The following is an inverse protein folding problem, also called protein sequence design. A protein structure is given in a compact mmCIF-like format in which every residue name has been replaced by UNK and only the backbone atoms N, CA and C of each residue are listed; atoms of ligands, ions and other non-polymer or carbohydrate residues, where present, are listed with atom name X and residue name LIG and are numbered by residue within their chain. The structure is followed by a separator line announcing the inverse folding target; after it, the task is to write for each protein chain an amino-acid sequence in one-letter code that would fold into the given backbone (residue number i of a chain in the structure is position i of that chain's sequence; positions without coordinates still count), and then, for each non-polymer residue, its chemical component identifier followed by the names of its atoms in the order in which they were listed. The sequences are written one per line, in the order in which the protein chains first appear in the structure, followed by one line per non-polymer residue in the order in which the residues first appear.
data_IF_092596762312
#
_entry.id   IF_092596762312
#
_cell.length_a   1.000
_cell.length_b   1.000
_cell.length_c   1.000
_cell.angle_alpha   90.00
_cell.angle_beta   90.00
_cell.angle_gamma   90.00
#
_symmetry.space_group_name_H-M   'P 1'
#
loop_
_entity.id
_entity.type
_entity.pdbx_description
1 polymer ?
#
# COMPACT_ATOMS: atom_id res chain seq x y z
N UNK A 1 -28.53 45.11 59.64
CA UNK A 1 -28.98 43.69 58.72
C UNK A 1 -29.01 43.97 57.06
N UNK A 2 -28.55 43.28 56.72
CA UNK A 2 -28.17 43.18 54.90
C UNK A 2 -29.19 42.46 54.13
N UNK A 3 -29.95 44.25 53.24
CA UNK A 3 -31.00 43.54 52.62
C UNK A 3 -30.44 43.07 51.18
N UNK A 4 -30.97 42.20 50.13
CA UNK A 4 -30.74 41.90 48.81
C UNK A 4 -30.13 42.93 47.96
N UNK A 5 -30.54 44.02 48.10
CA UNK A 5 -29.43 45.28 47.13
C UNK A 5 -28.25 45.87 47.68
N UNK A 6 -27.83 45.40 49.32
CA UNK A 6 -26.66 45.63 50.25
C UNK A 6 -26.02 44.46 49.64
N UNK A 7 -26.13 43.30 49.28
CA UNK A 7 -25.53 41.84 49.16
C UNK A 7 -24.77 42.51 47.91
N UNK A 8 -25.65 42.15 47.32
CA UNK A 8 -25.63 42.66 45.73
C UNK A 8 -24.00 43.68 45.41
N UNK A 9 -24.15 45.17 46.78
CA UNK A 9 -23.15 45.89 46.32
C UNK A 9 -22.40 45.50 47.17
N UNK A 10 -22.57 44.85 48.26
CA UNK A 10 -21.45 44.45 48.96
C UNK A 10 -19.99 43.06 47.44
N UNK A 11 -20.87 42.14 47.15
CA UNK A 11 -20.13 41.06 46.54
C UNK A 11 -19.73 41.62 45.36
N UNK A 12 -20.64 43.12 44.74
CA UNK A 12 -19.62 43.67 44.14
C UNK A 12 -18.35 44.69 44.33
N UNK A 13 -18.39 45.08 45.15
CA UNK A 13 -17.00 45.58 45.83
C UNK A 13 -15.96 44.83 46.35
N UNK A 14 -16.06 44.03 46.65
CA UNK A 14 -15.49 43.40 47.50
C UNK A 14 -15.21 41.91 46.92
N UNK A 15 -15.47 41.45 45.73
CA UNK A 15 -15.49 40.24 45.39
C UNK A 15 -15.13 40.24 43.64
N UNK A 16 -15.75 41.62 43.55
CA UNK A 16 -16.06 42.23 41.98
C UNK A 16 -17.07 41.07 41.18
N UNK A 17 -17.93 40.63 41.81
CA UNK A 17 -18.99 39.56 41.03
C UNK A 17 -20.48 39.91 41.23
N UNK A 18 -21.23 40.26 39.93
CA UNK A 18 -22.35 40.68 40.13
C UNK A 18 -23.35 39.32 40.37
N UNK A 19 -23.81 39.14 41.12
CA UNK A 19 -24.48 37.75 41.71
C UNK A 19 -25.75 37.76 40.98
N UNK A 20 -25.97 36.84 40.23
CA UNK A 20 -27.02 36.46 39.89
C UNK A 20 -28.60 36.56 40.50
N UNK A 21 -29.45 36.93 40.03
CA UNK A 21 -30.84 37.04 41.10
C UNK A 21 -30.96 36.00 41.25
N UNK A 22 -31.28 34.61 40.74
CA UNK A 22 -31.32 33.27 41.17
C UNK A 22 -30.28 33.05 42.17
N UNK A 23 -28.95 33.37 42.31
CA UNK A 23 -28.06 32.54 43.25
C UNK A 23 -28.41 33.47 44.72
N UNK A 24 -29.26 34.88 44.55
CA UNK A 24 -29.20 35.59 45.52
C UNK A 24 -30.19 35.45 46.54
N UNK A 25 -31.74 34.64 45.60
CA UNK A 25 -32.95 34.49 46.14
C UNK A 25 -32.25 32.83 47.03
N UNK A 26 -31.39 32.12 46.75
CA UNK A 26 -31.10 31.13 47.12
C UNK A 26 -30.47 30.86 48.55
N UNK A 27 -29.25 32.30 48.09
CA UNK A 27 -28.52 32.69 49.63
C UNK A 27 -29.63 33.65 50.57
N UNK A 28 -30.72 33.92 49.93
CA UNK A 28 -31.78 34.61 51.21
C UNK A 28 -32.51 33.18 51.40
N UNK A 29 -32.75 32.14 50.87
CA UNK A 29 -33.74 31.34 51.74
C UNK A 29 -32.92 30.47 52.58
N UNK A 30 -31.28 30.43 52.24
CA UNK A 30 -30.78 29.77 52.74
C UNK A 30 -30.29 30.25 54.30
N UNK A 31 -29.64 31.37 54.02
CA UNK A 31 -29.29 32.62 55.24
C UNK A 31 -30.35 33.45 56.35
N UNK A 32 -31.05 33.55 55.38
CA UNK A 32 -32.23 34.74 55.92
C UNK A 32 -33.26 34.02 56.14
N UNK A 33 -34.00 33.01 55.63
CA UNK A 33 -35.37 32.43 56.07
C UNK A 33 -36.38 32.99 55.91
N UNK A 34 -36.82 33.19 57.49
CA UNK A 34 -38.21 34.15 57.27
C UNK A 34 -37.75 35.14 58.25
N UNK A 35 -36.59 35.75 58.12
CA UNK A 35 -35.95 36.78 59.02
C UNK A 35 -36.14 37.89 57.58
N UNK A 36 -35.52 39.73 58.20
CA UNK A 36 -35.87 40.58 57.50
C UNK A 36 -34.30 40.79 56.37
N UNK A 37 -33.16 39.83 56.93
CA UNK A 37 -32.32 40.19 56.18
C UNK A 37 -30.96 39.79 57.08
N UNK A 38 -29.67 39.76 56.54
CA UNK A 38 -28.52 38.77 56.65
C UNK A 38 -28.17 39.31 58.04
N UNK A 39 -28.00 39.09 59.10
CA UNK A 39 -27.39 39.24 60.56
C UNK A 39 -25.84 39.17 60.69
N UNK A 40 -25.35 40.11 61.67
CA UNK A 40 -24.05 39.79 61.40
C UNK A 40 -23.43 38.28 62.14
N UNK A 41 -23.98 38.00 62.56
CA UNK A 41 -23.47 36.62 62.86
C UNK A 41 -23.34 35.76 62.09
N UNK A 42 -24.31 35.89 60.94
CA UNK A 42 -24.17 34.96 59.63
C UNK A 42 -23.24 35.89 58.38
N UNK A 43 -22.70 36.64 58.62
CA UNK A 43 -22.07 37.48 57.69
C UNK A 43 -21.12 36.62 57.27
N UNK A 44 -20.42 35.40 58.04
CA UNK A 44 -19.76 34.84 57.54
C UNK A 44 -20.17 33.80 56.67
N UNK A 45 -21.16 33.04 56.92
CA UNK A 45 -22.08 32.39 55.74
C UNK A 45 -22.67 33.08 54.40
N UNK A 46 -23.22 34.24 54.25
CA UNK A 46 -22.96 35.23 53.16
C UNK A 46 -21.80 35.12 52.72
N UNK A 47 -20.49 35.29 53.25
CA UNK A 47 -19.44 35.32 52.19
C UNK A 47 -19.07 34.10 51.87
N UNK A 48 -19.47 32.86 52.49
CA UNK A 48 -19.27 31.35 51.70
C UNK A 48 -20.37 31.16 50.68
N UNK A 49 -21.70 31.68 50.84
CA UNK A 49 -22.89 31.26 49.93
C UNK A 49 -22.60 32.46 48.87
N UNK A 50 -21.80 33.61 48.68
CA UNK A 50 -21.22 34.17 47.47
C UNK A 50 -19.86 34.15 46.59
N UNK A 51 -19.52 33.41 47.69
CA UNK A 51 -18.25 32.28 47.33
C UNK A 51 -18.78 31.26 46.16
N UNK A 52 -19.68 30.14 46.67
CA UNK A 52 -20.45 29.06 46.00
C UNK A 52 -20.96 29.76 44.69
N UNK A 53 -21.91 30.83 44.93
CA UNK A 53 -22.28 31.15 43.68
C UNK A 53 -21.30 31.95 42.59
N UNK A 54 -20.30 32.40 42.94
CA UNK A 54 -19.14 32.55 42.34
C UNK A 54 -18.42 31.87 41.17
N UNK A 55 -18.03 30.72 42.11
CA UNK A 55 -17.78 29.46 41.73
C UNK A 55 -18.64 28.80 40.89
N UNK A 56 -19.95 28.82 40.74
CA UNK A 56 -21.06 28.20 40.14
C UNK A 56 -21.22 28.85 38.76
N UNK A 57 -21.19 29.97 38.24
CA UNK A 57 -20.96 30.95 37.66
C UNK A 57 -19.40 31.03 36.40
N UNK A 58 -18.32 30.42 37.29
CA UNK A 58 -17.33 30.35 36.56
C UNK A 58 -17.01 28.76 35.93
N UNK A 59 -18.15 27.45 36.81
CA UNK A 59 -18.12 26.14 36.60
C UNK A 59 -19.11 26.10 34.78
N UNK A 60 -20.11 27.33 35.26
CA UNK A 60 -21.01 27.36 34.05
C UNK A 60 -20.15 27.60 32.97
N UNK A 61 -19.13 28.71 33.04
CA UNK A 61 -18.40 29.12 31.99
C UNK A 61 -17.77 28.53 31.33
N UNK A 62 -16.81 27.66 31.84
CA UNK A 62 -16.00 26.14 31.75
C UNK A 62 -16.49 25.12 31.28
N UNK A 63 -17.53 25.22 31.57
CA UNK A 63 -18.87 23.82 30.81
C UNK A 63 -19.26 24.35 29.41
N UNK A 64 -19.52 25.48 29.34
CA UNK A 64 -19.97 26.34 27.71
C UNK A 64 -18.96 26.28 27.17
N UNK A 65 -17.10 26.13 27.55
CA UNK A 65 -16.27 26.60 26.34
C UNK A 65 -15.84 24.85 26.37
N UNK A 66 -15.86 24.02 27.41
CA UNK A 66 -15.71 22.82 26.77
C UNK A 66 -16.50 22.12 25.60
N UNK A 67 -17.80 22.24 25.99
CA UNK A 67 -18.90 21.95 25.07
C UNK A 67 -19.22 22.53 23.87
N UNK A 68 -18.02 23.44 23.60
CA UNK A 68 -18.12 24.25 22.78
C UNK A 68 -16.88 23.61 21.76
N UNK A 69 -15.54 23.50 22.64
CA UNK A 69 -14.41 22.86 22.38
C UNK A 69 -15.00 21.20 21.42
N UNK A 70 -15.81 20.60 22.58
CA UNK A 70 -15.82 19.24 21.96
C UNK A 70 -16.68 18.94 21.14
N UNK A 71 -17.71 20.32 20.12
CA UNK A 71 -18.79 20.12 19.25
C UNK A 71 -17.01 20.34 18.34
N UNK A 72 -16.04 21.64 17.98
CA UNK A 72 -15.21 22.00 17.07
C UNK A 72 -14.65 20.74 16.96
N UNK A 73 -14.08 19.94 17.87
CA UNK A 73 -13.32 18.39 17.79
C UNK A 73 -13.96 17.35 16.88
N UNK A 74 -15.29 17.14 17.56
CA UNK A 74 -16.08 16.07 17.12
C UNK A 74 -16.29 16.91 15.25
N UNK A 75 -16.87 17.66 14.90
CA UNK A 75 -16.81 18.11 13.54
C UNK A 75 -15.61 17.55 12.58
N UNK A 76 -14.31 18.37 13.53
CA UNK A 76 -12.77 18.44 13.13
C UNK A 76 -12.53 16.51 12.64
N UNK A 77 -12.84 16.12 13.74
CA UNK A 77 -12.70 14.73 13.84
C UNK A 77 -13.33 14.04 12.16
N UNK A 78 -14.95 14.24 12.09
CA UNK A 78 -15.51 13.63 11.49
C UNK A 78 -15.21 14.29 9.91
N UNK A 79 -14.65 15.74 9.77
CA UNK A 79 -14.30 15.53 8.33
C UNK A 79 -13.10 15.13 7.86
N UNK A 80 -11.98 14.79 9.23
CA UNK A 80 -10.94 14.13 8.78
C UNK A 80 -10.96 12.56 8.42
N UNK A 81 -11.68 12.01 9.58
CA UNK A 81 -12.20 10.62 9.17
C UNK A 81 -12.83 10.00 7.56
N UNK A 82 -13.47 11.22 6.91
CA UNK A 82 -13.68 10.92 5.49
C UNK A 82 -12.71 11.32 4.95
N UNK A 83 -11.58 12.21 5.12
CA UNK A 83 -10.48 12.08 4.16
C UNK A 83 -9.37 10.49 4.51
N UNK A 84 -10.03 9.90 5.97
CA UNK A 84 -9.15 8.96 6.25
C UNK A 84 -9.44 8.01 5.39
N UNK A 85 -10.97 7.71 4.95
CA UNK A 85 -11.55 6.58 4.32
C UNK A 85 -11.56 6.82 3.04
N UNK A 86 -11.14 7.90 2.98
CA UNK A 86 -10.60 7.94 0.96
C UNK A 86 -9.09 7.81 0.79
N UNK A 87 -8.11 7.88 1.77
CA UNK A 87 -7.15 7.00 1.79
C UNK A 87 -7.01 5.55 1.77
N UNK A 88 -8.00 5.07 2.56
CA UNK A 88 -8.37 3.78 3.04
C UNK A 88 -8.70 2.98 1.40
N UNK A 89 -9.16 3.37 0.91
CA UNK A 89 -9.82 3.23 -0.57
C UNK A 89 -8.81 3.12 -1.75
N UNK A 90 -7.85 4.36 -1.41
CA UNK A 90 -6.45 4.61 -1.94
C UNK A 90 -5.66 2.83 -1.62
N UNK A 91 -5.46 2.44 -0.55
CA UNK A 91 -4.74 1.55 -0.09
C UNK A 91 -5.12 0.29 -0.51
N UNK A 92 -6.75 -0.07 -0.19
CA UNK A 92 -7.55 -0.57 -1.01
C UNK A 92 -7.49 -1.42 -2.35
N UNK A 93 -7.08 -0.13 -3.50
CA UNK A 93 -6.80 -0.40 -4.64
C UNK A 93 -5.52 -0.91 -4.69
N UNK A 94 -4.43 -0.57 -4.26
CA UNK A 94 -3.08 -0.56 -4.15
C UNK A 94 -3.08 -2.25 -3.77
N UNK A 95 -3.87 -2.46 -2.72
CA UNK A 95 -3.87 -4.06 -2.46
C UNK A 95 -4.61 -5.26 -3.53
N UNK A 96 -5.59 -4.87 -4.31
CA UNK A 96 -6.38 -5.52 -5.22
C UNK A 96 -5.32 -5.44 -6.18
N UNK A 97 -4.08 -4.82 -6.52
CA UNK A 97 -3.39 -4.69 -7.67
C UNK A 97 -2.50 -5.49 -7.39
N UNK A 98 -1.58 -5.42 -6.26
CA UNK A 98 -0.42 -6.60 -5.75
C UNK A 98 -1.25 -7.65 -5.59
N UNK A 99 -2.49 -7.87 -5.21
CA UNK A 99 -3.07 -9.06 -5.00
C UNK A 99 -2.93 -10.09 -6.62
N UNK A 100 -3.35 -9.14 -7.20
CA UNK A 100 -3.13 -9.64 -8.64
C UNK A 100 -1.61 -10.00 -9.38
N UNK A 101 -0.72 -9.04 -9.09
CA UNK A 101 0.86 -9.46 -9.20
C UNK A 101 0.85 -10.71 -8.97
N UNK A 102 0.70 -10.90 -7.43
CA UNK A 102 1.18 -12.10 -6.93
C UNK A 102 0.58 -12.75 -7.42
N UNK A 103 -0.60 -12.79 -8.25
CA UNK A 103 -1.23 -14.02 -8.62
C UNK A 103 -1.01 -14.46 -9.73
N UNK A 104 -0.81 -13.59 -10.47
CA UNK A 104 0.12 -13.54 -12.00
C UNK A 104 1.78 -14.41 -12.17
N UNK A 105 1.89 -13.98 -10.84
CA UNK A 105 3.69 -14.56 -10.56
C UNK A 105 3.48 -16.16 -10.20
N UNK A 106 2.17 -16.55 -9.33
CA UNK A 106 2.30 -17.49 -8.99
C UNK A 106 2.11 -18.72 -9.74
N UNK A 107 1.27 -18.06 -11.51
CA UNK A 107 1.32 -19.34 -12.33
C UNK A 107 2.53 -19.12 -13.36
N UNK A 108 3.44 -19.06 -13.05
CA UNK A 108 4.61 -18.66 -13.91
C UNK A 108 5.15 -20.42 -13.34
N UNK A 109 4.85 -21.01 -12.30
CA UNK A 109 5.44 -21.74 -11.94
C UNK A 109 5.50 -23.10 -12.43
N UNK A 110 6.39 -23.71 -12.90
CA UNK A 110 6.30 -24.78 -13.65
C UNK A 110 5.95 -24.78 -15.16
N UNK A 111 5.86 -23.33 -15.65
CA UNK A 111 5.48 -23.04 -17.12
C UNK A 111 6.61 -23.73 -18.21
N UNK A 112 7.88 -23.96 -17.75
CA UNK A 112 8.82 -24.58 -18.20
C UNK A 112 8.72 -25.78 -19.19
N UNK A 113 7.73 -26.26 -18.02
CA UNK A 113 7.20 -27.42 -18.78
C UNK A 113 6.00 -27.72 -19.79
N UNK A 114 5.16 -26.72 -19.68
CA UNK A 114 3.81 -26.47 -20.01
C UNK A 114 3.88 -25.44 -21.72
N UNK A 115 4.74 -24.53 -21.59
CA UNK A 115 4.74 -23.38 -22.83
C UNK A 115 6.33 -23.73 -23.26
N UNK A 116 6.26 -22.87 -24.78
CA UNK A 116 7.28 -22.31 -25.13
C UNK A 116 8.17 -21.03 -24.73
N UNK A 117 9.08 -20.55 -25.14
CA UNK A 117 10.24 -19.83 -24.27
C UNK A 117 9.30 -18.45 -24.38
N UNK A 118 9.32 -18.10 -25.74
CA UNK A 118 8.58 -16.93 -26.40
C UNK A 118 7.06 -17.07 -25.28
N UNK A 119 6.36 -17.85 -24.89
CA UNK A 119 5.44 -17.58 -24.16
C UNK A 119 5.20 -17.81 -22.93
N UNK A 120 6.67 -17.98 -22.22
CA UNK A 120 7.21 -17.77 -21.27
C UNK A 120 7.68 -16.40 -20.60
N UNK A 121 8.17 -15.74 -21.71
CA UNK A 121 8.53 -14.54 -21.84
C UNK A 121 7.46 -13.50 -21.69
N UNK A 122 6.46 -13.87 -22.61
CA UNK A 122 5.51 -12.94 -22.19
C UNK A 122 4.25 -13.07 -21.05
N UNK A 123 4.04 -14.10 -20.57
CA UNK A 123 3.92 -14.10 -19.20
C UNK A 123 4.66 -13.05 -18.04
N UNK A 124 6.19 -13.41 -17.99
CA UNK A 124 6.46 -12.86 -17.30
C UNK A 124 6.51 -11.42 -17.35
N UNK A 125 6.56 -10.79 -18.90
CA UNK A 125 6.01 -9.27 -18.96
C UNK A 125 5.16 -9.15 -18.79
N UNK A 126 3.70 -9.85 -18.95
CA UNK A 126 2.97 -8.91 -17.82
C UNK A 126 2.87 -9.02 -16.57
N UNK A 127 3.37 -10.09 -15.80
CA UNK A 127 3.42 -9.81 -14.25
C UNK A 127 4.53 -8.54 -13.99
N UNK A 128 5.24 -8.00 -14.65
CA UNK A 128 6.10 -6.96 -15.18
C UNK A 128 5.33 -5.51 -14.80
N UNK A 129 4.05 -5.64 -15.89
CA UNK A 129 2.79 -4.32 -16.27
C UNK A 129 2.54 -4.43 -15.05
N UNK A 130 2.04 -5.56 -14.45
CA UNK A 130 0.87 -5.10 -13.18
C UNK A 130 1.87 -5.10 -11.97
N UNK A 131 2.93 -5.36 -11.50
CA UNK A 131 4.36 -4.76 -10.64
C UNK A 131 4.90 -3.26 -10.91
N UNK A 132 4.17 -3.00 -12.08
CA UNK A 132 4.47 -1.41 -12.46
C UNK A 132 3.47 -0.44 -11.49
N UNK A 133 2.01 -1.31 -12.17
CA UNK A 133 0.90 -0.64 -11.73
C UNK A 133 0.20 -0.77 -10.33
N UNK A 134 1.14 -2.12 -9.59
CA UNK A 134 1.11 -1.71 -8.24
C UNK A 134 1.48 -0.91 -7.76
N UNK A 135 3.04 -0.46 -8.05
CA UNK A 135 3.84 0.63 -7.28
C UNK A 135 3.20 1.87 -8.15
N UNK A 136 2.79 2.08 -8.51
CA UNK A 136 2.04 3.55 -8.31
C UNK A 136 0.96 3.85 -8.05
N UNK A 137 -0.21 2.61 -7.68
CA UNK A 137 -0.92 2.91 -6.74
C UNK A 137 -0.49 2.77 -5.31
N UNK A 138 0.74 2.08 -5.19
CA UNK A 138 1.11 2.26 -3.47
C UNK A 138 1.73 3.69 -3.40
N UNK A 139 2.64 4.09 -4.43
CA UNK A 139 2.59 5.46 -4.15
C UNK A 139 1.83 6.29 -4.01
N UNK A 140 0.65 6.45 -4.80
CA UNK A 140 0.00 7.45 -4.44
C UNK A 140 -1.53 7.32 -3.06
N UNK A 141 -1.23 5.79 -2.54
CA UNK A 141 -1.86 5.82 -1.28
C UNK A 141 -0.74 6.14 0.06
N UNK A 142 0.48 6.39 -0.49
CA UNK A 142 1.78 6.97 0.68
C UNK A 142 1.70 8.19 0.77
N UNK A 143 1.49 9.02 -0.75
CA UNK A 143 1.42 10.72 -0.71
C UNK A 143 0.20 10.85 -0.31
N UNK A 144 -1.24 10.34 -0.52
CA UNK A 144 -2.31 10.70 0.15
C UNK A 144 -2.04 10.62 1.96
N UNK A 145 -1.77 9.27 2.20
CA UNK A 145 -1.51 9.40 4.00
C UNK A 145 -0.97 10.00 4.40
N UNK A 146 0.10 10.95 4.16
CA UNK A 146 1.68 11.33 4.60
C UNK A 146 0.65 13.18 4.70
N UNK A 147 -0.22 13.49 3.55
CA UNK A 147 -0.90 14.36 3.54
C UNK A 147 -2.17 14.76 5.08
N UNK A 148 -2.25 13.28 5.19
CA UNK A 148 -3.25 13.24 6.22
C UNK A 148 -3.26 14.11 7.57
N UNK A 149 -1.32 14.32 7.65
CA UNK A 149 -0.76 14.93 8.90
C UNK A 149 -1.17 16.81 8.90
N UNK A 150 -1.68 17.00 8.22
CA UNK A 150 -1.68 18.31 7.28
C UNK A 150 -2.88 18.83 8.48
N UNK A 151 -2.92 20.21 8.96
CA UNK A 151 -3.80 21.26 9.58
C UNK A 151 -4.64 21.03 10.34
N UNK A 152 -4.03 19.97 11.73
CA UNK A 152 -4.99 19.34 12.66
C UNK A 152 -4.51 20.20 13.86
N UNK A 153 -5.41 20.14 14.82
CA UNK A 153 -6.03 20.44 16.12
C UNK A 153 -5.30 20.19 17.30
N UNK A 154 -5.31 20.02 17.96
CA UNK A 154 -4.32 19.72 19.79
C UNK A 154 -5.70 18.91 20.27
N UNK A 155 -5.56 17.96 20.02
CA UNK A 155 -6.78 16.94 20.30
C UNK A 155 -6.65 15.91 19.77
N UNK A 156 -6.70 16.08 18.23
CA UNK A 156 -6.74 14.72 17.78
C UNK A 156 -5.70 14.10 16.59
N UNK A 157 -4.42 14.50 17.50
CA UNK A 157 -3.31 14.55 16.76
C UNK A 157 -3.20 12.51 17.12
N UNK A 158 -3.20 12.21 18.23
CA UNK A 158 -2.78 10.70 18.37
C UNK A 158 -3.89 9.30 18.04
N UNK A 159 -4.97 10.28 17.71
CA UNK A 159 -6.09 9.43 16.75
C UNK A 159 -5.85 9.46 15.56
N UNK A 160 -5.71 10.44 15.03
CA UNK A 160 -5.22 10.59 13.57
C UNK A 160 -3.67 9.48 13.71
N UNK A 161 -3.06 9.79 14.21
CA UNK A 161 -1.73 8.84 13.97
C UNK A 161 -1.92 7.34 14.51
N UNK A 162 -3.02 7.09 14.71
CA UNK A 162 -3.01 5.46 15.23
C UNK A 162 -4.44 4.92 13.77
N UNK A 163 -4.97 5.97 12.81
CA UNK A 163 -5.24 5.86 11.51
C UNK A 163 -4.57 5.28 10.56
N UNK A 164 -3.07 6.97 10.33
CA UNK A 164 -2.71 6.22 9.38
C UNK A 164 -1.60 5.18 10.02
N UNK A 165 -1.20 5.03 10.96
CA UNK A 165 -0.20 3.57 11.44
C UNK A 165 -0.88 2.14 10.73
N UNK A 166 -2.46 1.95 11.05
CA UNK A 166 -3.20 1.33 10.50
C UNK A 166 -3.11 0.82 8.97
N UNK A 167 -3.23 2.20 7.80
CA UNK A 167 -3.09 2.51 6.89
C UNK A 167 -1.45 2.01 6.58
N UNK A 168 -0.51 2.40 7.03
CA UNK A 168 1.33 2.02 7.48
C UNK A 168 1.35 0.59 6.95
N UNK A 169 0.99 -0.14 8.33
CA UNK A 169 0.91 -1.37 8.33
C UNK A 169 0.60 -2.02 7.39
N UNK A 170 -1.13 -1.94 6.18
CA UNK A 170 -1.20 -2.92 5.30
C UNK A 170 -0.41 -2.30 4.72
N UNK A 171 0.10 -1.00 3.95
CA UNK A 171 1.19 -0.98 3.01
C UNK A 171 2.47 -1.44 3.10
N UNK A 172 3.10 -1.79 4.25
CA UNK A 172 4.20 -2.38 4.86
C UNK A 172 4.39 -3.59 3.98
N UNK A 173 2.99 -4.52 3.85
CA UNK A 173 3.05 -5.94 3.39
C UNK A 173 3.20 -5.84 1.58
N UNK A 174 3.02 -5.11 0.86
CA UNK A 174 2.95 -4.86 -0.26
C UNK A 174 4.54 -5.14 -1.32
N UNK A 175 5.37 -4.28 -0.67
CA UNK A 175 6.82 -4.16 -1.41
C UNK A 175 7.32 -5.44 -0.65
N UNK A 176 7.21 -6.25 -0.24
CA UNK A 176 8.04 -7.59 0.01
C UNK A 176 7.31 -8.35 -1.22
N UNK A 177 5.69 -8.74 -1.37
CA UNK A 177 4.95 -8.94 -2.09
C UNK A 177 5.38 -8.99 -3.74
N UNK A 178 5.31 -7.73 -3.72
CA UNK A 178 5.89 -7.43 -5.46
C UNK A 178 7.13 -7.97 -5.74
N UNK A 179 8.46 -8.01 -4.57
CA UNK A 179 9.50 -8.24 -5.16
C UNK A 179 9.49 -9.90 -5.24
N UNK A 180 8.84 -10.43 -4.69
CA UNK A 180 9.04 -11.70 -4.76
C UNK A 180 8.25 -12.11 -6.32
N UNK A 181 6.88 -11.34 -6.65
CA UNK A 181 6.45 -11.66 -8.24
C UNK A 181 7.40 -11.48 -9.06
N UNK A 182 8.44 -10.11 -8.78
CA UNK A 182 9.31 -9.91 -9.56
C UNK A 182 10.64 -10.53 -9.68
N UNK A 183 10.83 -11.38 -8.85
CA UNK A 183 11.85 -12.44 -9.01
C UNK A 183 11.47 -13.71 -9.39
N UNK A 184 9.99 -14.09 -9.02
CA UNK A 184 9.27 -15.00 -10.30
C UNK A 184 9.80 -14.92 -11.67
N UNK A 185 8.87 -13.75 -11.71
CA UNK A 185 9.06 -12.99 -13.16
C UNK A 185 10.58 -13.52 -14.13
N UNK A 186 11.75 -12.60 -13.07
CA UNK A 186 12.94 -13.26 -13.47
C UNK A 186 13.23 -14.58 -13.67
N UNK A 187 13.07 -15.19 -12.71
CA UNK A 187 13.33 -16.52 -13.03
C UNK A 187 12.74 -17.27 -14.17
N UNK A 188 11.14 -17.09 -14.37
CA UNK A 188 10.75 -17.83 -15.72
C UNK A 188 11.70 -17.13 -16.75
N UNK A 189 12.24 -16.32 -16.92
CA UNK A 189 12.85 -15.67 -17.95
C UNK A 189 14.02 -16.15 -18.05
N UNK A 190 14.52 -16.50 -17.18
CA UNK A 190 16.05 -17.34 -17.00
C UNK A 190 15.61 -18.76 -17.26
N UNK A 191 14.03 -19.44 -16.87
CA UNK A 191 14.25 -20.76 -17.68
C UNK A 191 13.61 -20.71 -19.18
N UNK A 192 13.23 -19.23 -19.70
CA UNK A 192 12.82 -19.25 -20.93
C UNK A 192 13.74 -19.80 -21.88
N UNK A 193 15.40 -18.62 -21.41
CA UNK A 193 16.71 -18.69 -22.07
C UNK A 193 17.07 -19.65 -22.10
N UNK A 194 17.09 -20.52 -21.13
CA UNK A 194 17.44 -21.70 -20.93
C UNK A 194 16.59 -22.85 -21.97
N UNK A 195 15.52 -22.83 -21.93
CA UNK A 195 14.69 -24.03 -22.90
C UNK A 195 14.92 -23.53 -24.04
N UNK A 196 15.31 -22.39 -24.90
CA UNK A 196 15.29 -21.95 -26.10
C UNK A 196 17.08 -22.47 -26.24
N UNK A 197 18.25 -22.38 -25.18
CA UNK A 197 19.00 -23.02 -26.12
C UNK A 197 19.35 -24.03 -25.46
N UNK A 198 18.27 -25.03 -25.05
CA UNK A 198 18.58 -26.70 -25.09
C UNK A 198 17.43 -26.99 -26.35
N UNK A 199 16.35 -26.29 -26.51
CA UNK A 199 15.91 -26.61 -27.67
C UNK A 199 17.23 -26.63 -29.56
N UNK A 200 17.56 -25.28 -29.13
CA UNK A 200 18.73 -25.12 -30.40
C UNK A 200 19.81 -26.02 -30.47
N UNK A 201 20.47 -26.40 -29.00
CA UNK A 201 21.39 -27.69 -28.99
C UNK A 201 20.57 -29.38 -29.47
N UNK A 202 19.59 -29.44 -29.04
CA UNK A 202 18.91 -30.34 -29.68
C UNK A 202 18.72 -30.23 -31.38
N UNK A 203 18.42 -29.43 -31.90
CA UNK A 203 18.12 -29.30 -33.34
C UNK A 203 19.54 -29.40 -33.91
N UNK A 204 21.03 -28.54 -33.28
CA UNK A 204 21.88 -28.86 -33.92
C UNK A 204 22.92 -30.08 -34.03
N UNK A 205 22.10 -30.98 -32.35
CA UNK A 205 22.44 -32.50 -32.46
C UNK A 205 21.70 -33.65 -33.85
N UNK A 206 20.42 -33.16 -34.10
CA UNK A 206 19.86 -33.79 -35.24
C UNK A 206 20.45 -33.09 -35.73
N UNK A 207 20.69 -32.32 -36.74
CA UNK A 207 21.00 -31.39 -37.75
C UNK A 207 22.79 -32.39 -38.02
N UNK A 208 23.33 -32.04 -37.00
CA UNK A 208 24.50 -32.65 -37.17
C UNK A 208 24.72 -34.53 -37.63
N UNK A 209 23.63 -35.44 -37.42
CA UNK A 209 23.38 -36.78 -37.29
C UNK A 209 22.73 -36.65 -39.40
N UNK A 210 21.63 -36.04 -39.33
CA UNK A 210 21.46 -36.13 -40.74
C UNK A 210 22.99 -35.57 -41.72
N UNK A 211 24.15 -34.75 -41.43
CA UNK A 211 24.67 -34.30 -42.74
C UNK A 211 26.20 -35.58 -42.20
N UNK A 212 26.42 -36.15 -40.88
CA UNK A 212 27.14 -37.31 -41.03
C UNK A 212 26.84 -38.52 -41.55
N UNK A 213 25.28 -38.72 -41.61
CA UNK A 213 24.65 -40.06 -42.82
C UNK A 213 24.93 -39.53 -43.82
N UNK A 214 24.66 -38.29 -44.52
CA UNK A 214 24.68 -37.66 -45.70
C UNK A 214 26.49 -38.15 -46.25
N UNK A 215 26.63 -37.25 -45.50
CA UNK A 215 28.56 -37.94 -45.26
C UNK A 215 29.06 -39.12 -45.87
N UNK A 216 28.90 -39.99 -45.07
CA UNK A 216 29.01 -41.56 -45.05
C UNK A 216 27.90 -42.28 -46.10
N UNK A 217 27.17 -42.03 -46.83
CA UNK A 217 26.08 -42.15 -47.84
C UNK A 217 26.50 -41.57 -49.12
N UNK A 218 27.42 -40.19 -49.73
CA UNK A 218 27.62 -40.07 -50.54
C UNK A 218 29.31 -40.43 -50.51
N UNK A 219 29.94 -40.97 -48.96
CA UNK A 219 31.37 -41.45 -49.35
C UNK A 219 32.43 -40.02 -49.38
N UNK A 220 31.67 -38.77 -48.99
CA UNK A 220 32.49 -37.44 -48.86
C UNK A 220 33.59 -37.20 -47.75
N UNK A 221 34.81 -36.79 -47.72
CA UNK A 221 35.74 -36.31 -47.14
C UNK A 221 35.38 -34.94 -46.69
N UNK A 222 35.91 -34.64 -45.20
CA UNK A 222 35.85 -33.03 -44.77
C UNK A 222 36.01 -31.83 -45.86
N UNK A 223 36.72 -32.11 -46.73
CA UNK A 223 36.87 -30.66 -47.53
C UNK A 223 36.01 -31.28 -48.75
N UNK A 224 35.47 -31.98 -49.43
CA UNK A 224 34.74 -32.73 -50.13
C UNK A 224 32.53 -32.28 -49.81
N UNK A 225 32.34 -32.44 -48.52
CA UNK A 225 31.41 -32.02 -47.50
C UNK A 225 31.36 -30.71 -47.84
N UNK A 226 32.63 -29.97 -47.41
CA UNK A 226 32.89 -27.98 -47.27
C UNK A 226 32.41 -27.50 -48.38
N UNK A 227 33.08 -28.18 -49.22
CA UNK A 227 32.87 -28.03 -50.96
C UNK A 227 31.48 -27.83 -51.60
N UNK A 228 30.85 -28.73 -51.02
CA UNK A 228 29.44 -29.00 -51.30
C UNK A 228 28.68 -28.03 -50.53
N UNK A 229 28.66 -27.85 -49.46
CA UNK A 229 27.72 -26.67 -48.93
C UNK A 229 28.54 -25.33 -49.31
N UNK A 230 29.76 -24.82 -49.69
CA UNK A 230 29.95 -23.44 -49.91
C UNK A 230 30.04 -23.66 -51.67
N UNK A 231 28.87 -23.18 -52.15
CA UNK A 231 28.81 -22.83 -53.24
C UNK A 231 29.60 -21.57 -53.80
N UNK A 232 29.58 -20.67 -53.14
CA UNK A 232 30.35 -19.45 -53.84
C UNK A 232 31.63 -19.90 -53.46
N UNK A 233 32.22 -20.58 -52.62
CA UNK A 233 33.74 -21.05 -52.78
C UNK A 233 33.99 -20.09 -52.32
N UNK A 234 33.93 -18.87 -51.26
CA UNK A 234 34.55 -17.78 -50.15
C UNK A 234 34.91 -18.45 -49.35
N UNK A 235 35.01 -19.58 -48.56
CA UNK A 235 35.66 -20.68 -47.48
C UNK A 235 34.95 -19.63 -45.94
N UNK A 236 33.37 -19.97 -46.47
CA UNK A 236 32.54 -19.45 -45.68
C UNK A 236 31.15 -20.49 -45.82
N UNK A 237 30.31 -20.69 -45.19
CA UNK A 237 29.32 -21.45 -45.13
C UNK A 237 28.40 -20.04 -44.39
N UNK A 238 27.10 -19.25 -45.23
CA UNK A 238 26.20 -19.04 -45.08
C UNK A 238 24.52 -19.33 -44.72
N UNK A 239 23.57 -18.90 -44.56
CA UNK A 239 22.55 -19.76 -44.24
C UNK A 239 21.52 -20.31 -45.11
N UNK A 240 22.05 -19.20 -46.49
CA UNK A 240 20.93 -20.10 -47.77
C UNK A 240 21.82 -21.10 -48.15
N UNK A 241 22.89 -21.32 -48.09
CA UNK A 241 23.88 -22.25 -48.23
C UNK A 241 23.84 -23.41 -47.59
N UNK A 242 23.94 -23.37 -46.30
CA UNK A 242 23.44 -24.50 -45.54
C UNK A 242 22.05 -24.95 -45.66
N UNK A 243 21.04 -23.94 -45.67
CA UNK A 243 20.17 -24.57 -45.98
C UNK A 243 19.65 -24.80 -47.59
N UNK A 244 20.00 -24.85 -48.46
CA UNK A 244 20.07 -25.51 -49.60
C UNK A 244 20.74 -26.98 -49.60
N UNK A 245 21.74 -27.54 -48.70
CA UNK A 245 22.23 -28.39 -48.96
C UNK A 245 21.62 -28.97 -48.27
N UNK A 246 21.71 -28.72 -47.06
CA UNK A 246 20.89 -29.71 -45.71
C UNK A 246 19.33 -30.14 -46.01
N UNK A 247 18.73 -29.03 -47.02
CA UNK A 247 17.32 -29.84 -47.85
C UNK A 247 17.99 -31.25 -49.20
N UNK A 248 18.74 -30.82 -49.42
CA UNK A 248 19.42 -32.12 -50.26
C UNK A 248 19.78 -33.32 -49.51
N UNK A 249 20.40 -32.79 -48.23
CA UNK A 249 20.85 -34.95 -47.79
C UNK A 249 20.06 -35.77 -47.61
N UNK A 250 20.85 -36.67 -47.82
CA UNK A 250 20.58 -37.69 -47.56
C UNK A 250 19.83 -38.44 -45.96
N UNK A 251 18.53 -39.01 -45.62
CA UNK A 251 18.17 -38.80 -44.63
C UNK A 251 18.12 -40.57 -43.63
N UNK A 252 19.01 -40.72 -42.66
CA UNK A 252 19.04 -41.65 -42.11
C UNK A 252 17.40 -42.09 -42.07
N UNK A 253 17.31 -43.83 -42.08
CA UNK A 253 15.64 -44.55 -41.87
C UNK A 253 15.72 -44.78 -40.61
N UNK A 254 13.94 -44.71 -40.43
CA UNK A 254 13.32 -44.27 -38.85
C UNK A 254 14.02 -45.07 -37.92
N UNK A 255 14.82 -46.78 -38.34
CA UNK A 255 15.16 -47.68 -37.97
C UNK A 255 16.40 -47.52 -36.63
N UNK A 256 17.23 -46.56 -37.46
CA UNK A 256 18.55 -46.15 -37.10
C UNK A 256 18.77 -45.18 -35.68
N UNK A 257 17.64 -44.60 -35.05
CA UNK A 257 17.85 -43.65 -34.56
C UNK A 257 18.11 -44.47 -32.85
N UNK A 258 17.70 -45.80 -32.67
CA UNK A 258 17.63 -46.40 -31.71
C UNK A 258 19.45 -47.36 -31.21
N UNK A 259 20.30 -46.81 -31.31
CA UNK A 259 21.37 -48.03 -31.32
C UNK A 259 22.51 -46.93 -31.04
N UNK A 260 22.92 -46.23 -30.00
CA UNK A 260 23.86 -46.27 -29.64
C UNK A 260 24.32 -45.29 -28.33
N UNK A 261 23.94 -45.94 -26.75
CA UNK A 261 24.87 -45.00 -26.16
C UNK A 261 25.90 -46.25 -25.19
N UNK A 262 27.00 -45.87 -24.89
CA UNK A 262 27.45 -46.39 -23.59
C UNK A 262 27.63 -45.04 -22.61
#
# INVERSE_FOLDING_TARGET
MLGKPEVQKYAKGEFKFDVPATAIDKIWKSIVKDDKGVKKDSFQRLKVAIGVAREQAMDAVRKTDRLEREKKLAAAKEAKQVEVTAVAKLVEKAEETVGKAEGEASELGGKEKTEAADAMVALADQVDVVVKSARSDIEAAKEASGKLSEGLEDGLQQWLAQEVLQLDLKMKSFEPKLNKAVVMATRCRELAAKKDFDEVVAIEAEAIKVIKHHQTEKSLSNEALFAAVDTSSDDKVDLAEFQAFFKGCEKPSTEESGSNAP
#
